data_IF_335085134150
#
_entry.id   IF_335085134150
#
_cell.length_a   1.000
_cell.length_b   1.000
_cell.length_c   1.000
_cell.angle_alpha   90.00
_cell.angle_beta   90.00
_cell.angle_gamma   90.00
#
_symmetry.space_group_name_H-M   'P 1'
#
loop_
_entity.id
_entity.type
_entity.pdbx_description
1 polymer ?
#
# COMPACT_ATOMS: atom_id res chain seq x y z
N UNK A 1 26.80 -3.69 -3.61
CA UNK A 1 25.82 -3.55 -3.30
C UNK A 1 25.65 -5.97 -3.08
N UNK A 2 25.89 -6.18 -1.83
CA UNK A 2 25.83 -7.47 -1.84
C UNK A 2 24.69 -7.45 -0.83
N UNK A 3 24.23 -9.04 -1.45
CA UNK A 3 22.73 -9.03 -0.93
C UNK A 3 23.06 -10.38 -0.45
N UNK A 4 21.73 -10.52 0.53
CA UNK A 4 22.23 -12.13 1.18
C UNK A 4 20.49 -12.55 1.41
N UNK A 5 20.09 -13.72 0.69
CA UNK A 5 18.51 -13.94 0.55
C UNK A 5 18.91 -15.06 1.70
N UNK A 6 18.32 -14.57 3.00
CA UNK A 6 17.89 -15.96 4.26
C UNK A 6 16.72 -17.13 3.53
N UNK A 7 17.22 -18.12 3.25
CA UNK A 7 16.75 -19.49 3.14
C UNK A 7 16.89 -19.86 4.69
N UNK A 8 15.60 -20.67 4.63
CA UNK A 8 15.67 -21.48 6.46
C UNK A 8 17.05 -22.10 6.79
N UNK A 9 17.90 -22.35 6.14
CA UNK A 9 19.18 -22.89 6.45
C UNK A 9 19.99 -22.58 7.35
N UNK A 10 20.35 -20.85 6.50
CA UNK A 10 21.12 -20.06 6.71
C UNK A 10 20.79 -18.85 7.12
N UNK A 11 20.08 -18.12 8.31
CA UNK A 11 19.67 -16.66 8.44
C UNK A 11 20.76 -15.44 8.49
N UNK A 12 21.65 -16.03 8.79
CA UNK A 12 23.29 -15.21 9.06
C UNK A 12 23.88 -14.38 8.19
N UNK A 13 24.32 -13.23 8.18
CA UNK A 13 24.94 -12.66 7.37
C UNK A 13 26.21 -11.90 7.86
N UNK A 14 27.82 -11.88 7.39
CA UNK A 14 28.64 -11.37 7.79
C UNK A 14 28.89 -10.11 7.09
N UNK A 15 29.22 -8.94 8.34
CA UNK A 15 29.89 -7.85 7.56
C UNK A 15 31.37 -7.75 8.26
N UNK A 16 32.53 -7.57 6.74
CA UNK A 16 33.69 -6.54 7.63
C UNK A 16 33.95 -5.62 7.07
N UNK A 17 34.83 -5.13 8.45
CA UNK A 17 35.08 -3.92 8.00
C UNK A 17 36.51 -3.57 8.87
N UNK A 18 37.66 -2.23 8.57
CA UNK A 18 38.81 -2.13 8.73
C UNK A 18 38.62 -1.60 9.83
N UNK A 19 37.74 -0.35 10.46
CA UNK A 19 37.60 0.95 11.72
C UNK A 19 35.83 0.48 11.79
N UNK A 20 35.76 0.49 13.37
CA UNK A 20 34.84 1.20 13.81
C UNK A 20 33.44 1.46 13.13
N UNK A 21 34.48 2.85 12.91
CA UNK A 21 33.42 3.83 11.58
C UNK A 21 32.95 2.98 10.21
N UNK A 22 33.70 3.04 9.60
CA UNK A 22 33.60 1.67 8.48
C UNK A 22 32.52 1.14 8.85
N UNK A 23 31.93 -0.01 10.06
CA UNK A 23 31.03 -0.66 10.54
C UNK A 23 29.63 -0.20 10.46
N UNK A 24 29.93 0.87 11.14
CA UNK A 24 28.66 1.80 11.39
C UNK A 24 28.07 2.10 10.64
N UNK A 25 28.74 2.90 9.25
CA UNK A 25 28.32 2.98 8.07
C UNK A 25 27.70 2.34 7.53
N UNK A 26 28.45 1.09 7.14
CA UNK A 26 28.36 -0.43 6.84
C UNK A 26 26.48 -0.87 7.41
N UNK A 27 26.60 -1.01 8.49
CA UNK A 27 25.43 -0.69 9.41
C UNK A 27 23.99 -0.25 9.36
N UNK A 28 24.57 1.30 9.04
CA UNK A 28 23.42 2.42 8.32
C UNK A 28 23.45 1.96 7.28
N UNK A 29 23.49 1.16 6.23
CA UNK A 29 23.18 0.85 5.12
C UNK A 29 22.27 -0.80 4.53
N UNK A 30 22.17 -1.44 6.17
CA UNK A 30 21.75 -2.88 6.12
C UNK A 30 20.36 -2.28 5.99
N UNK A 31 19.56 -3.24 5.07
CA UNK A 31 18.07 -2.75 4.97
C UNK A 31 17.41 -4.29 4.80
N UNK A 32 16.25 -4.51 5.65
CA UNK A 32 15.65 -5.42 5.45
C UNK A 32 14.56 -5.17 4.14
N UNK A 33 14.47 -6.11 2.93
CA UNK A 33 13.29 -6.64 2.28
C UNK A 33 12.42 -7.62 2.15
N UNK A 34 11.40 -7.66 2.35
CA UNK A 34 10.47 -8.80 2.59
C UNK A 34 10.11 -9.02 0.96
N UNK A 35 10.76 -10.51 0.30
CA UNK A 35 10.26 -10.96 -0.96
C UNK A 35 8.77 -11.06 -0.86
N UNK A 36 8.19 -11.41 0.14
CA UNK A 36 6.76 -12.10 -0.51
C UNK A 36 5.50 -10.96 -1.15
N UNK A 37 4.78 -10.93 -1.59
CA UNK A 37 3.60 -10.18 -2.26
C UNK A 37 2.63 -10.03 -1.02
N UNK A 38 2.43 -10.67 0.09
CA UNK A 38 1.66 -10.17 0.95
C UNK A 38 2.61 -10.41 2.59
N UNK A 39 3.16 -9.46 2.70
CA UNK A 39 4.08 -9.70 3.86
C UNK A 39 3.30 -10.48 5.49
N UNK A 40 3.41 -11.25 5.96
CA UNK A 40 2.90 -12.04 7.30
C UNK A 40 2.98 -10.71 8.04
N UNK A 41 2.34 -10.42 8.79
CA UNK A 41 2.26 -9.35 9.98
C UNK A 41 3.24 -9.69 11.24
N UNK A 42 3.86 -9.24 12.24
CA UNK A 42 4.52 -9.32 13.35
C UNK A 42 5.97 -8.96 13.43
N UNK A 43 6.31 -9.59 14.09
CA UNK A 43 7.71 -8.83 14.96
C UNK A 43 8.72 -10.18 15.16
N UNK A 44 9.51 -9.06 14.10
CA UNK A 44 11.08 -10.33 13.86
C UNK A 44 12.42 -9.63 14.38
N UNK A 45 12.55 -10.55 15.34
CA UNK A 45 14.13 -9.89 16.26
C UNK A 45 15.21 -10.48 15.38
N UNK A 46 16.17 -9.54 15.85
CA UNK A 46 17.77 -10.03 15.28
C UNK A 46 18.91 -9.52 16.21
N UNK A 47 19.54 -10.21 16.34
CA UNK A 47 21.07 -10.35 17.17
C UNK A 47 22.20 -10.02 15.97
N UNK A 48 22.78 -8.49 16.85
CA UNK A 48 24.29 -8.47 16.00
C UNK A 48 25.04 -9.22 16.64
N UNK A 49 25.76 -10.26 16.91
CA UNK A 49 27.00 -10.46 17.28
C UNK A 49 28.29 -9.46 16.54
N UNK A 50 29.10 -9.19 17.04
CA UNK A 50 30.48 -8.52 17.10
C UNK A 50 31.65 -8.79 17.60
N UNK A 51 32.56 -9.16 16.17
CA UNK A 51 33.85 -9.20 16.86
C UNK A 51 35.14 -8.67 16.32
N UNK A 52 35.82 -8.15 17.34
CA UNK A 52 37.08 -7.13 16.44
C UNK A 52 38.27 -7.96 16.47
N UNK A 53 39.35 -7.75 15.67
CA UNK A 53 40.38 -8.43 15.68
C UNK A 53 41.33 -7.57 15.94
N UNK A 54 42.16 -7.59 16.82
CA UNK A 54 43.21 -6.43 17.03
C UNK A 54 44.72 -6.90 16.74
N UNK A 55 45.40 -5.65 16.38
CA UNK A 55 46.72 -5.71 15.68
C UNK A 55 47.57 -7.00 16.43
N UNK A 56 47.96 -7.11 17.87
CA UNK A 56 47.98 -8.43 18.66
C UNK A 56 47.61 -9.69 18.93
N UNK A 57 46.77 -10.22 17.47
CA UNK A 57 46.04 -11.13 17.48
C UNK A 57 45.37 -11.37 18.78
N UNK A 58 44.81 -10.50 19.63
CA UNK A 58 43.66 -10.66 20.22
C UNK A 58 42.24 -10.60 19.38
N UNK A 59 41.29 -11.21 20.33
CA UNK A 59 40.00 -11.81 19.41
C UNK A 59 38.99 -10.65 20.33
N UNK A 60 38.16 -10.21 20.36
CA UNK A 60 37.41 -9.14 21.40
C UNK A 60 36.19 -9.72 21.17
N UNK A 61 34.93 -10.13 21.66
CA UNK A 61 33.72 -10.48 21.23
C UNK A 61 32.93 -9.32 22.29
N UNK A 62 31.90 -8.64 21.45
CA UNK A 62 31.24 -7.44 22.09
C UNK A 62 29.80 -7.83 22.12
N UNK A 63 29.66 -7.27 23.49
CA UNK A 63 28.18 -7.39 23.61
C UNK A 63 26.89 -7.52 22.56
N UNK A 64 26.28 -8.58 22.13
CA UNK A 64 25.52 -8.78 21.39
C UNK A 64 24.01 -7.61 21.39
N UNK A 65 24.08 -7.22 20.49
CA UNK A 65 22.92 -6.37 20.15
C UNK A 65 21.62 -6.58 19.64
N UNK A 66 20.65 -6.34 20.56
CA UNK A 66 19.36 -7.05 19.60
C UNK A 66 18.38 -6.06 19.01
N UNK A 67 17.64 -6.21 18.02
CA UNK A 67 16.80 -5.36 17.31
C UNK A 67 15.56 -5.87 17.01
N UNK A 68 14.45 -5.06 16.35
CA UNK A 68 13.03 -5.67 16.16
C UNK A 68 13.17 -5.15 14.89
N UNK A 69 12.41 -5.80 13.55
CA UNK A 69 11.59 -5.72 12.78
C UNK A 69 9.74 -5.61 12.75
N UNK A 70 9.03 -4.63 13.15
CA UNK A 70 8.12 -4.78 12.88
C UNK A 70 7.28 -4.74 11.20
N UNK A 71 6.78 -5.86 10.99
CA UNK A 71 6.36 -6.08 9.75
C UNK A 71 4.59 -5.91 9.85
N UNK A 72 3.88 -4.38 9.74
CA UNK A 72 2.83 -4.21 9.42
C UNK A 72 1.91 -4.97 8.45
N UNK A 73 0.51 -4.99 8.74
CA UNK A 73 -0.48 -5.27 7.58
C UNK A 73 -0.13 -4.15 6.61
N UNK A 74 -0.47 -4.85 5.38
CA UNK A 74 -0.58 -3.71 4.47
C UNK A 74 -2.10 -2.85 4.92
N UNK A 75 -1.75 -1.55 4.75
CA UNK A 75 -3.29 -0.50 4.93
C UNK A 75 -4.64 -0.94 4.40
N UNK A 76 -5.52 -1.02 4.89
CA UNK A 76 -6.62 -1.20 4.42
C UNK A 76 -7.06 0.19 3.15
N UNK A 77 -7.47 0.07 2.06
CA UNK A 77 -7.79 0.61 1.06
C UNK A 77 -9.25 0.74 1.64
N UNK A 78 -10.04 1.98 0.82
CA UNK A 78 -11.15 2.94 0.88
C UNK A 78 -11.63 3.11 -0.46
N UNK A 79 -12.20 2.36 -1.05
CA UNK A 79 -13.07 3.13 -2.04
C UNK A 79 -14.33 3.87 -1.70
N UNK A 80 -14.14 5.43 -2.44
CA UNK A 80 -15.25 6.30 -1.65
C UNK A 80 -15.92 6.57 -3.42
N UNK A 81 -17.21 6.35 -3.61
CA UNK A 81 -18.22 6.63 -4.60
C UNK A 81 -18.98 8.43 -4.42
N UNK A 82 -18.56 9.40 -5.10
CA UNK A 82 -19.11 10.59 -4.95
C UNK A 82 -19.77 11.20 -5.97
N UNK A 83 -20.73 12.13 -5.94
CA UNK A 83 -21.44 12.71 -6.73
C UNK A 83 -22.75 13.77 -6.81
N UNK A 84 -23.24 14.49 -7.15
CA UNK A 84 -24.43 15.12 -7.09
C UNK A 84 -25.90 14.06 -6.71
N UNK A 85 -26.02 14.21 -5.25
CA UNK A 85 -27.12 13.64 -5.20
C UNK A 85 -28.47 14.38 -5.55
N UNK A 86 -28.97 15.55 -6.01
CA UNK A 86 -29.80 16.46 -6.34
C UNK A 86 -29.66 16.69 -8.26
N UNK A 87 -30.06 16.30 -8.89
CA UNK A 87 -30.12 16.64 -10.26
C UNK A 87 -31.08 17.63 -10.29
N UNK A 88 -30.87 18.61 -10.80
CA UNK A 88 -31.93 20.25 -11.37
C UNK A 88 -31.70 19.46 -13.02
N UNK A 89 -32.97 19.20 -13.55
CA UNK A 89 -33.82 19.33 -14.74
C UNK A 89 -34.67 19.80 -15.46
N UNK A 90 -34.41 20.41 -16.38
CA UNK A 90 -35.65 21.63 -17.42
C UNK A 90 -36.12 20.64 -18.24
N UNK A 91 -37.31 20.85 -18.68
CA UNK A 91 -38.57 19.77 -19.46
C UNK A 91 -37.82 19.74 -20.50
N UNK A 92 -36.67 20.08 -21.19
CA UNK A 92 -36.31 19.53 -22.46
C UNK A 92 -35.06 18.55 -22.10
N UNK A 93 -34.31 18.65 -20.77
CA UNK A 93 -33.58 17.64 -20.94
C UNK A 93 -34.03 16.08 -20.24
N UNK A 94 -35.69 16.30 -19.66
CA UNK A 94 -36.11 14.99 -19.74
C UNK A 94 -36.52 14.35 -20.58
N UNK A 95 -36.99 15.19 -21.71
CA UNK A 95 -37.37 14.91 -23.32
C UNK A 95 -36.01 14.05 -23.74
N UNK A 96 -34.65 15.20 -23.92
CA UNK A 96 -33.51 14.23 -24.81
C UNK A 96 -32.96 13.22 -23.82
N UNK A 97 -33.50 12.91 -22.46
CA UNK A 97 -32.28 12.02 -21.68
C UNK A 97 -31.31 13.13 -20.74
N UNK A 98 -31.36 12.50 -19.51
CA UNK A 98 -30.79 13.32 -18.55
C UNK A 98 -30.42 12.21 -17.51
N UNK A 99 -28.83 12.41 -17.31
CA UNK A 99 -27.95 11.90 -16.42
C UNK A 99 -28.33 11.84 -15.12
N UNK A 100 -28.82 10.79 -14.61
CA UNK A 100 -29.00 10.29 -13.04
C UNK A 100 -27.93 10.48 -12.07
N UNK A 101 -26.63 10.34 -12.38
CA UNK A 101 -25.65 10.61 -11.34
C UNK A 101 -24.19 11.42 -12.31
N UNK A 102 -25.33 13.00 -12.40
CA UNK A 102 -24.12 13.31 -13.06
C UNK A 102 -22.49 13.93 -12.04
N UNK A 103 -21.22 13.36 -12.66
CA UNK A 103 -20.29 13.80 -12.16
C UNK A 103 -19.95 12.91 -11.06
N UNK A 104 -20.04 11.52 -11.24
CA UNK A 104 -19.93 10.63 -10.18
C UNK A 104 -18.14 10.47 -10.54
N UNK A 105 -17.63 10.53 -8.84
CA UNK A 105 -16.22 10.12 -9.24
C UNK A 105 -15.96 8.97 -7.86
N UNK A 106 -14.98 8.12 -8.69
CA UNK A 106 -14.41 7.06 -7.63
C UNK A 106 -13.40 7.23 -7.13
N UNK A 107 -12.77 7.25 -5.96
CA UNK A 107 -11.82 7.10 -5.67
C UNK A 107 -11.54 6.65 -4.53
N UNK A 108 -9.60 6.22 -4.78
CA UNK A 108 -9.49 5.18 -3.91
C UNK A 108 -8.41 5.69 -2.73
N UNK A 109 -8.90 5.78 -1.35
CA UNK A 109 -7.58 6.31 -0.19
C UNK A 109 -7.07 4.98 0.60
N UNK A 110 -5.87 5.00 1.08
CA UNK A 110 -5.35 4.45 1.67
C UNK A 110 -4.87 4.99 2.74
N UNK A 111 -5.04 4.32 4.08
CA UNK A 111 -4.53 5.20 5.54
C UNK A 111 -2.86 4.14 5.88
N UNK A 112 -2.13 5.20 5.62
CA UNK A 112 -0.70 4.78 6.10
C UNK A 112 -0.60 4.84 7.57
N UNK A 113 -0.48 4.12 8.12
CA UNK A 113 -0.46 3.89 9.61
C UNK A 113 1.37 3.90 9.48
N UNK A 114 1.86 4.81 10.01
CA UNK A 114 3.20 5.08 9.94
C UNK A 114 3.63 4.40 11.35
N UNK A 115 5.31 3.38 10.85
CA UNK A 115 5.89 2.04 11.38
C UNK A 115 6.83 2.93 12.90
N UNK A 116 5.87 2.38 13.42
CA UNK A 116 6.74 3.36 15.23
C UNK A 116 8.06 2.63 15.42
N UNK A 117 9.13 3.31 15.06
CA UNK A 117 10.44 2.96 15.77
C UNK A 117 10.85 3.21 17.19
N UNK A 118 11.01 2.59 17.96
CA UNK A 118 11.60 2.51 19.29
C UNK A 118 13.05 3.05 19.07
N UNK A 119 13.27 4.09 20.04
CA UNK A 119 14.71 4.96 20.43
C UNK A 119 16.11 4.01 20.28
N UNK A 120 16.97 3.49 18.79
CA UNK A 120 17.83 2.95 19.57
C UNK A 120 18.87 3.67 20.43
N UNK A 121 18.58 3.45 21.68
CA UNK A 121 19.40 4.15 22.81
C UNK A 121 21.41 4.61 21.90
N UNK A 122 21.55 3.93 21.27
CA UNK A 122 22.88 3.88 20.16
C UNK A 122 22.88 4.82 19.06
N UNK A 123 21.58 5.25 18.60
CA UNK A 123 21.66 5.75 16.82
C UNK A 123 20.45 6.98 17.37
N UNK A 124 20.23 8.08 17.59
CA UNK A 124 19.65 9.30 17.80
C UNK A 124 18.59 9.25 16.36
N UNK A 125 17.91 8.46 16.14
CA UNK A 125 16.72 8.45 14.87
C UNK A 125 15.39 8.15 15.70
N UNK A 126 15.02 9.31 15.39
CA UNK A 126 13.40 9.93 15.89
C UNK A 126 13.08 9.51 14.48
N UNK A 127 11.89 8.71 13.80
CA UNK A 127 11.16 9.03 13.01
C UNK A 127 9.70 9.22 13.28
N UNK A 128 9.09 10.71 13.06
CA UNK A 128 7.67 11.17 13.11
C UNK A 128 6.77 10.14 12.42
N UNK A 129 5.44 9.54 13.83
CA UNK A 129 4.53 8.91 13.00
C UNK A 129 3.39 10.01 12.16
N UNK A 130 3.54 9.78 11.18
CA UNK A 130 2.10 10.81 10.30
C UNK A 130 0.98 9.83 10.22
N UNK A 131 -0.43 9.84 10.43
CA UNK A 131 -1.46 9.12 9.97
C UNK A 131 -2.01 9.95 8.82
N UNK A 132 -1.75 9.59 7.35
CA UNK A 132 -1.61 10.31 6.37
C UNK A 132 -2.67 9.17 5.45
N UNK A 133 -3.58 10.11 5.06
CA UNK A 133 -4.41 9.57 3.78
C UNK A 133 -3.78 9.86 2.91
N UNK A 134 -3.74 9.04 2.01
CA UNK A 134 -3.03 8.78 0.77
C UNK A 134 -3.93 8.05 -0.43
N UNK A 135 -4.54 9.11 -1.88
CA UNK A 135 -5.11 8.90 -2.33
C UNK A 135 -4.02 7.77 -3.42
N UNK A 136 -4.63 7.04 -3.92
CA UNK A 136 -3.73 5.69 -4.84
C UNK A 136 -4.93 5.90 -6.16
N UNK A 137 -5.86 6.90 -6.18
CA UNK A 137 -6.83 6.52 -7.26
C UNK A 137 -6.44 5.96 -8.81
N UNK A 138 -4.79 6.70 -8.77
CA UNK A 138 -4.00 6.20 -10.29
C UNK A 138 -3.59 5.16 -10.34
N UNK A 139 -3.44 4.26 -8.94
CA UNK A 139 -2.52 3.20 -9.29
C UNK A 139 -3.46 1.96 -8.81
N UNK A 140 -4.41 1.76 -7.91
CA UNK A 140 -5.42 1.14 -7.75
C UNK A 140 -5.65 0.38 -8.88
N UNK A 141 -6.06 -0.93 -9.24
CA UNK A 141 -7.19 -1.50 -10.22
C UNK A 141 -7.94 -1.74 -9.84
N UNK A 142 -9.71 -1.58 -10.07
CA UNK A 142 -10.76 -2.53 -9.49
C UNK A 142 -10.93 -3.76 -10.72
N UNK A 143 -10.97 -4.70 -9.79
CA UNK A 143 -11.42 -6.16 -10.28
C UNK A 143 -12.42 -6.17 -11.30
N UNK A 144 -13.72 -6.07 -10.05
CA UNK A 144 -15.09 -5.75 -10.98
C UNK A 144 -15.76 -4.69 -10.13
N UNK A 145 -16.92 -4.21 -10.68
CA UNK A 145 -18.10 -3.49 -10.19
C UNK A 145 -18.88 -3.90 -10.35
N UNK A 146 -20.48 -3.91 -9.41
CA UNK A 146 -21.49 -4.43 -9.76
C UNK A 146 -22.88 -3.03 -9.92
N UNK A 147 -23.43 -2.50 -10.50
CA UNK A 147 -24.28 -1.65 -9.74
C UNK A 147 -25.66 -1.89 -9.87
N UNK A 148 -26.51 -1.57 -8.99
CA UNK A 148 -27.65 -2.10 -9.19
C UNK A 148 -28.63 -1.05 -8.57
N UNK A 149 -29.65 -0.61 -9.45
CA UNK A 149 -30.80 0.44 -9.28
C UNK A 149 -31.76 0.20 -8.21
N UNK A 150 -32.15 1.12 -7.27
CA UNK A 150 -33.68 0.58 -6.63
C UNK A 150 -34.45 1.79 -6.38
N UNK A 151 -35.43 1.73 -7.01
CA UNK A 151 -35.91 0.91 -7.40
C UNK A 151 -35.61 0.37 -9.27
N UNK A 152 -35.64 -0.87 -9.68
CA UNK A 152 -34.66 -1.04 -10.80
C UNK A 152 -35.49 -0.07 -12.09
N UNK A 153 -34.72 0.27 -12.77
CA UNK A 153 -34.42 0.82 -14.09
C UNK A 153 -36.21 0.60 -15.15
N UNK A 154 -36.34 1.44 -15.29
CA UNK A 154 -37.59 1.18 -16.48
C UNK A 154 -36.90 0.83 -17.97
N UNK A 155 -36.78 -0.06 -18.23
CA UNK A 155 -35.83 -0.87 -19.78
C UNK A 155 -36.36 -0.24 -20.92
N UNK A 156 -37.70 0.50 -20.85
CA UNK A 156 -38.44 0.84 -22.01
C UNK A 156 -38.02 2.55 -22.26
N UNK A 157 -38.07 3.06 -21.29
CA UNK A 157 -37.72 4.63 -20.66
C UNK A 157 -36.22 5.00 -20.41
N UNK A 158 -35.67 4.39 -19.86
CA UNK A 158 -34.25 4.59 -19.45
C UNK A 158 -33.62 4.02 -19.72
N UNK A 159 -32.04 4.89 -19.79
CA UNK A 159 -30.72 4.29 -20.40
C UNK A 159 -30.06 4.41 -19.48
N UNK A 160 -29.11 2.87 -19.22
CA UNK A 160 -28.12 3.00 -18.50
C UNK A 160 -26.63 2.80 -19.22
N UNK A 161 -25.72 3.85 -19.22
CA UNK A 161 -24.31 3.94 -19.62
C UNK A 161 -23.02 4.60 -19.16
N UNK A 162 -22.06 4.22 -19.04
CA UNK A 162 -20.90 5.39 -18.14
C UNK A 162 -20.25 5.77 -18.89
N UNK A 163 -19.98 7.15 -18.70
CA UNK A 163 -18.60 8.00 -19.09
C UNK A 163 -18.22 7.10 -20.17
N UNK A 164 -17.52 7.36 -21.07
CA UNK A 164 -16.56 6.52 -21.23
C UNK A 164 -15.06 7.18 -21.41
N UNK A 165 -15.04 8.40 -20.28
CA UNK A 165 -13.82 8.88 -19.57
C UNK A 165 -14.03 8.43 -18.00
N UNK A 166 -14.88 7.62 -17.72
CA UNK A 166 -15.07 7.34 -16.17
C UNK A 166 -14.61 5.74 -16.79
N UNK A 167 -14.89 4.95 -17.46
CA UNK A 167 -14.76 3.49 -18.15
C UNK A 167 -13.09 3.66 -18.44
N UNK A 168 -12.39 4.90 -19.04
CA UNK A 168 -11.15 4.46 -19.24
C UNK A 168 -10.17 4.89 -18.51
N UNK A 169 -10.73 5.85 -17.08
CA UNK A 169 -10.09 6.19 -15.98
C UNK A 169 -9.91 5.04 -15.02
N UNK A 170 -11.11 3.53 -15.14
CA UNK A 170 -10.79 3.04 -13.97
C UNK A 170 -10.59 1.91 -14.87
N UNK A 171 -10.46 1.57 -15.84
CA UNK A 171 -9.92 0.28 -16.76
C UNK A 171 -10.73 -0.54 -16.74
N UNK A 172 -11.55 -0.14 -16.58
CA UNK A 172 -12.88 -1.46 -16.50
C UNK A 172 -13.38 -2.11 -17.62
N UNK A 173 -14.30 -3.11 -18.19
CA UNK A 173 -14.79 -3.53 -19.20
C UNK A 173 -16.20 -3.43 -19.02
N UNK A 174 -17.63 -2.57 -19.85
CA UNK A 174 -18.43 -2.67 -19.41
C UNK A 174 -19.47 -3.59 -20.12
N UNK A 175 -20.01 -4.54 -19.17
CA UNK A 175 -20.73 -5.57 -19.87
C UNK A 175 -22.41 -5.51 -19.28
N UNK A 176 -23.15 -5.83 -20.55
CA UNK A 176 -24.71 -5.88 -20.09
C UNK A 176 -25.26 -6.84 -19.92
N UNK A 177 -26.19 -7.24 -18.75
CA UNK A 177 -26.77 -8.59 -18.67
C UNK A 177 -28.22 -8.28 -18.46
N UNK A 178 -28.80 -9.17 -19.57
CA UNK A 178 -30.33 -9.29 -20.05
C UNK A 178 -31.21 -9.08 -18.95
N UNK A 179 -30.42 -9.10 -17.46
CA UNK A 179 -31.47 -8.85 -15.98
C UNK A 179 -31.11 -7.45 -15.63
N UNK A 180 -30.72 -6.51 -16.62
CA UNK A 180 -30.31 -5.50 -16.16
C UNK A 180 -29.47 -5.00 -15.03
N UNK A 181 -28.57 -5.80 -14.94
CA UNK A 181 -27.42 -5.80 -14.18
C UNK A 181 -25.90 -5.09 -14.90
N UNK A 182 -25.31 -4.79 -14.33
CA UNK A 182 -24.16 -4.03 -14.87
C UNK A 182 -22.96 -3.91 -14.06
N UNK A 183 -22.07 -4.99 -14.91
CA UNK A 183 -20.52 -5.07 -14.81
C UNK A 183 -19.17 -4.42 -15.28
N UNK A 184 -18.86 -3.94 -14.33
CA UNK A 184 -17.66 -3.38 -15.29
C UNK A 184 -16.62 -3.94 -14.44
#
# INVERSE_FOLDING_TARGET
LQNAIFLTNSPSFTLKANTAEDLSLLLQQVTYTNTKKLPTPGHRTFSINTTVHCAGGKTLTLNPSKGSISVHREAESVISISGLSIVNNDQHLVKTGAPMLPEIKITVTQKINGGKFRNFRILRISKLIFDKEIDRTSVSELDWCKVHLKPSRDMDLEYFSSPASLIAALRIDFEHDKQARYYC
#
